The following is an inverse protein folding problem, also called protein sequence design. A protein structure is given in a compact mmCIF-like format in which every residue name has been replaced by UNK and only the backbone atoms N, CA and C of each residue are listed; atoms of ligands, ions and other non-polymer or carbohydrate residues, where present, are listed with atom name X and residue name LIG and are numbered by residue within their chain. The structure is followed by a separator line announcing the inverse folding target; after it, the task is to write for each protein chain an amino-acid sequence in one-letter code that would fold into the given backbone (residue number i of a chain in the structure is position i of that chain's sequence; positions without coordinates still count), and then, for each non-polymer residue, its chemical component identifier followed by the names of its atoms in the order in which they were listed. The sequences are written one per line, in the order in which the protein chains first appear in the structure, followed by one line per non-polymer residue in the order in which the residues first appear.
data_IF_833470880682
#
_entry.id   IF_833470880682
#
_cell.length_a   1.000
_cell.length_b   1.000
_cell.length_c   1.000
_cell.angle_alpha   90.00
_cell.angle_beta   90.00
_cell.angle_gamma   90.00
#
_symmetry.space_group_name_H-M   'P 1'
#
loop_
_entity.id
_entity.type
_entity.pdbx_description
1 polymer ?
#
# COMPACT_ATOMS: atom_id res chain seq x y z
N UNK A 1 -3.12 -0.36 -13.98
CA UNK A 1 -2.48 -0.09 -13.03
C UNK A 1 -3.19 -0.20 -11.90
N UNK A 2 -2.87 -0.44 -10.66
CA UNK A 2 -3.34 -0.29 -9.09
C UNK A 2 -3.84 1.12 -9.04
N UNK A 3 -4.46 1.63 -7.79
CA UNK A 3 -4.47 2.78 -7.31
C UNK A 3 -3.13 2.73 -6.62
N UNK A 4 -2.72 3.93 -5.85
CA UNK A 4 -1.50 3.93 -5.21
C UNK A 4 -1.56 4.96 -4.08
N UNK A 5 -1.22 5.04 -2.82
CA UNK A 5 -1.14 5.92 -1.88
C UNK A 5 0.54 5.92 -1.31
N UNK A 6 0.38 6.95 -0.38
CA UNK A 6 1.69 7.55 0.21
C UNK A 6 1.42 7.84 1.62
N UNK A 7 1.37 7.06 2.52
CA UNK A 7 0.97 7.89 3.89
C UNK A 7 1.91 8.16 5.10
N UNK A 8 1.97 8.64 5.93
CA UNK A 8 3.09 9.45 7.22
C UNK A 8 2.92 7.81 7.47
N UNK A 9 3.99 7.52 7.63
CA UNK A 9 4.04 6.60 9.17
C UNK A 9 3.76 6.84 10.19
N UNK A 10 4.04 8.18 10.96
CA UNK A 10 3.69 8.33 12.03
C UNK A 10 2.15 8.84 12.51
N UNK A 11 2.16 9.86 12.06
CA UNK A 11 0.21 10.09 11.77
C UNK A 11 -0.91 9.60 10.81
N UNK A 12 -0.23 8.71 10.39
CA UNK A 12 -1.05 7.85 9.23
C UNK A 12 -1.99 8.78 8.24
N UNK A 13 -1.93 10.04 8.20
CA UNK A 13 -1.93 11.14 6.67
C UNK A 13 -1.17 10.33 5.86
N UNK A 14 -2.98 10.63 4.73
CA UNK A 14 -2.30 10.58 3.28
C UNK A 14 -1.26 11.83 2.76
N UNK A 15 -0.36 11.46 2.60
CA UNK A 15 0.73 12.64 1.78
C UNK A 15 0.11 12.42 0.48
N UNK A 16 0.19 11.13 -0.17
CA UNK A 16 -0.13 11.44 -1.89
C UNK A 16 -1.30 10.20 -2.46
N UNK A 17 -2.02 10.63 -3.24
CA UNK A 17 -2.82 9.77 -4.00
C UNK A 17 -2.81 9.76 -5.29
N UNK A 18 -2.90 8.51 -5.67
CA UNK A 18 -2.54 8.67 -7.44
C UNK A 18 -3.47 7.38 -7.92
N UNK A 19 -4.95 7.69 -8.47
CA UNK A 19 -5.85 7.37 -9.08
C UNK A 19 -4.98 6.03 -10.43
N UNK A 20 -4.92 4.80 -10.31
CA UNK A 20 -4.46 3.88 -11.35
C UNK A 20 -5.54 3.81 -12.58
N UNK A 21 -5.21 3.53 -13.36
CA UNK A 21 -6.19 3.21 -14.79
C UNK A 21 -6.16 1.60 -14.55
N UNK A 22 -7.38 1.70 -14.23
CA UNK A 22 -7.84 0.21 -13.45
C UNK A 22 -8.76 -0.07 -15.00
N UNK A 23 -8.78 -1.48 -15.47
CA UNK A 23 -9.71 -1.43 -16.63
C UNK A 23 -10.42 -2.86 -16.53
N UNK A 24 -9.57 -3.74 -15.90
CA UNK A 24 -10.11 -5.34 -15.34
C UNK A 24 -9.74 -5.65 -13.96
N UNK A 25 -10.58 -6.66 -13.28
CA UNK A 25 -10.67 -6.92 -12.10
C UNK A 25 -10.48 -8.66 -12.04
N UNK A 26 -9.88 -9.40 -11.33
CA UNK A 26 -10.10 -10.78 -11.35
C UNK A 26 -11.43 -11.12 -10.56
N UNK A 27 -12.31 -11.69 -10.82
CA UNK A 27 -13.29 -12.48 -9.95
C UNK A 27 -13.22 -13.73 -9.63
N UNK A 28 -14.25 -13.82 -8.71
CA UNK A 28 -14.23 -15.31 -8.30
C UNK A 28 -15.72 -15.96 -8.95
N UNK A 29 -15.78 -17.33 -9.42
CA UNK A 29 -16.80 -17.86 -9.93
C UNK A 29 -17.25 -19.22 -8.67
N UNK A 30 -18.17 -19.67 -9.35
CA UNK A 30 -18.64 -21.09 -8.32
C UNK A 30 -17.32 -22.11 -8.58
N UNK A 31 -16.35 -21.82 -9.61
CA UNK A 31 -15.89 -22.86 -9.89
C UNK A 31 -14.43 -21.75 -10.56
N UNK A 32 -13.08 -21.38 -10.00
CA UNK A 32 -12.39 -20.84 -10.54
C UNK A 32 -12.53 -19.43 -10.34
N UNK A 33 -11.67 -18.25 -11.42
CA UNK A 33 -11.54 -17.25 -11.33
C UNK A 33 -11.58 -16.69 -13.07
N UNK A 34 -11.91 -15.82 -13.09
CA UNK A 34 -11.92 -15.15 -14.48
C UNK A 34 -11.61 -13.45 -14.38
N UNK A 35 -10.72 -13.13 -15.02
CA UNK A 35 -11.24 -11.59 -15.96
C UNK A 35 -11.94 -11.14 -16.12
N UNK A 36 -12.38 -9.92 -15.18
CA UNK A 36 -14.20 -9.22 -15.72
C UNK A 36 -13.60 -7.94 -15.96
N UNK A 37 -14.08 -7.42 -16.98
CA UNK A 37 -14.35 -5.36 -17.08
C UNK A 37 -14.93 -4.59 -15.96
N UNK A 38 -14.21 -3.69 -15.48
CA UNK A 38 -14.80 -2.97 -14.39
C UNK A 38 -15.62 -2.03 -15.33
N UNK A 39 -16.90 -1.51 -14.29
CA UNK A 39 -17.09 -0.36 -14.87
C UNK A 39 -16.95 0.93 -14.86
N UNK A 40 -16.93 1.64 -15.74
CA UNK A 40 -16.48 2.68 -16.08
C UNK A 40 -16.27 3.99 -14.44
N UNK A 41 -16.91 3.55 -13.52
CA UNK A 41 -17.37 4.21 -12.65
C UNK A 41 -16.32 3.33 -11.54
N UNK A 42 -16.62 2.55 -11.06
CA UNK A 42 -15.00 1.74 -10.48
C UNK A 42 -13.66 2.25 -10.95
N UNK A 43 -13.62 2.29 -12.44
CA UNK A 43 -12.68 2.11 -13.09
C UNK A 43 -11.89 3.85 -12.57
N UNK A 44 -13.35 4.33 -12.22
CA UNK A 44 -12.54 6.48 -12.25
C UNK A 44 -12.35 6.32 -10.79
N UNK A 45 -13.12 5.71 -9.59
CA UNK A 45 -12.77 6.41 -8.68
C UNK A 45 -11.65 4.97 -7.80
N UNK A 46 -11.20 5.55 -6.80
CA UNK A 46 -10.38 5.15 -5.99
C UNK A 46 -11.19 3.61 -5.18
N UNK A 47 -9.96 2.39 -5.52
CA UNK A 47 -11.05 1.37 -4.32
C UNK A 47 -10.95 1.54 -3.18
N UNK A 48 -10.11 2.38 -2.32
CA UNK A 48 -10.33 2.43 -1.22
C UNK A 48 -10.70 3.39 -0.14
N UNK A 49 -11.27 3.76 0.87
CA UNK A 49 -11.61 4.83 1.74
C UNK A 49 -10.61 5.37 2.59
N UNK A 50 -10.54 6.27 3.06
CA UNK A 50 -9.58 7.10 4.05
C UNK A 50 -9.78 6.03 5.23
N UNK A 51 -10.33 5.27 5.68
CA UNK A 51 -10.36 4.63 7.06
C UNK A 51 -10.01 3.85 6.77
N UNK A 52 -9.93 2.99 5.92
CA UNK A 52 -9.96 1.51 5.37
C UNK A 52 -7.88 2.13 4.78
N UNK A 53 -7.39 3.06 4.46
CA UNK A 53 -6.25 3.29 4.38
C UNK A 53 -5.38 3.42 5.55
N UNK A 54 -5.53 4.27 6.83
CA UNK A 54 -5.51 4.10 7.85
C UNK A 54 -5.52 3.08 8.65
N UNK A 55 -6.66 2.10 8.43
CA UNK A 55 -6.72 0.72 9.45
C UNK A 55 -5.21 0.14 8.71
N UNK A 56 -4.82 -0.21 7.29
CA UNK A 56 -3.90 -0.86 6.34
C UNK A 56 -2.67 -0.07 6.72
N UNK A 57 -2.46 1.09 7.49
CA UNK A 57 -1.08 2.07 7.95
C UNK A 57 -1.19 1.45 9.39
N UNK A 58 -2.21 1.06 10.16
CA UNK A 58 -1.98 1.15 11.77
C UNK A 58 -1.44 -0.47 11.82
N UNK A 59 -2.32 -1.42 10.89
CA UNK A 59 -1.71 -3.38 10.69
C UNK A 59 0.09 -2.98 10.29
N UNK A 60 0.21 -2.49 9.20
CA UNK A 60 1.48 -2.59 8.80
C UNK A 60 2.26 -1.76 10.01
N UNK A 61 2.27 -0.90 10.63
CA UNK A 61 3.03 -0.31 11.93
C UNK A 61 3.20 -1.73 12.73
N UNK A 62 2.02 -2.43 13.36
CA UNK A 62 1.86 -3.09 14.74
C UNK A 62 2.59 -4.61 13.82
N UNK A 63 2.84 -5.04 12.17
CA UNK A 63 3.43 -6.14 12.04
C UNK A 63 5.15 -5.80 12.38
N UNK A 64 5.34 -4.63 11.31
CA UNK A 64 6.77 -4.03 11.70
C UNK A 64 7.14 -4.01 12.79
N UNK A 65 6.70 -3.41 13.82
CA UNK A 65 6.82 -3.69 15.28
C UNK A 65 6.86 -5.12 15.83
N UNK A 66 5.96 -6.03 15.56
CA UNK A 66 6.18 -7.18 15.82
C UNK A 66 7.75 -8.35 15.19
N UNK A 67 7.91 -7.73 14.03
CA UNK A 67 9.01 -8.57 13.49
C UNK A 67 10.49 -7.68 13.68
N UNK A 68 10.50 -7.05 13.74
CA UNK A 68 11.27 -5.81 14.01
C UNK A 68 12.02 -5.14 12.56
N UNK A 69 11.37 -5.71 11.55
CA UNK A 69 11.56 -5.55 10.17
C UNK A 69 10.56 -5.03 9.55
N UNK A 70 10.92 -3.71 8.21
CA UNK A 70 10.13 -3.42 7.19
C UNK A 70 9.27 -5.16 6.87
N UNK A 71 8.06 -4.53 6.44
CA UNK A 71 6.91 -5.61 5.70
C UNK A 71 6.56 -5.37 4.56
N UNK A 72 6.63 -6.40 3.64
CA UNK A 72 5.70 -6.29 2.44
C UNK A 72 4.85 -7.41 2.63
N UNK A 73 3.42 -6.95 2.88
CA UNK A 73 2.20 -7.29 3.29
C UNK A 73 1.10 -7.28 2.26
N UNK A 74 0.27 -8.73 1.80
CA UNK A 74 -1.00 -8.94 1.54
C UNK A 74 -2.17 -8.91 2.01
N UNK A 75 -3.17 -7.80 1.61
CA UNK A 75 -4.34 -7.80 2.52
C UNK A 75 -5.29 -8.26 1.67
N UNK A 76 -6.74 -7.67 2.22
CA UNK A 76 -7.86 -8.03 1.67
C UNK A 76 -9.07 -7.06 2.27
N UNK A 77 -10.07 -6.19 2.07
CA UNK A 77 -11.09 -5.79 2.31
C UNK A 77 -12.63 -6.50 1.69
N UNK A 78 -13.25 -6.70 2.86
CA UNK A 78 -14.41 -7.85 3.23
C UNK A 78 -15.70 -6.78 3.04
N UNK A 79 -16.02 -6.81 2.08
CA UNK A 79 -17.26 -5.88 1.67
C UNK A 79 -17.97 -5.90 2.82
N UNK A 80 -18.88 -7.64 2.83
CA UNK A 80 -19.66 -7.35 3.84
C UNK A 80 -19.15 -7.84 5.10
N UNK A 81 -18.31 -7.25 5.92
CA UNK A 81 -18.23 -6.97 7.19
C UNK A 81 -18.09 -5.58 7.25
N UNK A 82 -18.22 -5.11 8.47
CA UNK A 82 -19.01 -4.20 9.35
C UNK A 82 -17.21 -3.60 9.50
N UNK A 83 -16.21 -2.53 9.67
CA UNK A 83 -15.31 -1.72 10.47
C UNK A 83 -15.09 -2.55 11.19
N UNK A 84 -13.95 -2.89 11.83
CA UNK A 84 -12.36 -3.37 10.76
C UNK A 84 -12.97 -3.98 10.07
N UNK A 85 -13.12 -3.95 8.41
CA UNK A 85 -13.11 -5.23 7.48
C UNK A 85 -11.73 -5.51 6.15
N UNK A 86 -10.48 -5.09 7.02
CA UNK A 86 -9.06 -5.73 6.30
C UNK A 86 -9.08 -7.18 7.05
N UNK A 87 -8.66 -7.70 6.29
CA UNK A 87 -7.66 -9.00 6.62
C UNK A 87 -5.73 -9.73 5.69
N UNK A 88 -5.69 -9.76 7.10
CA UNK A 88 -4.09 -10.04 6.78
C UNK A 88 -3.82 -11.32 5.75
N UNK A 89 -3.38 -11.39 4.72
CA UNK A 89 -3.21 -12.58 3.92
C UNK A 89 -1.69 -12.96 4.14
N UNK A 90 -0.84 -12.38 4.13
CA UNK A 90 1.13 -12.38 3.89
C UNK A 90 1.48 -11.17 4.49
N UNK A 91 2.25 -12.01 5.39
CA UNK A 91 3.88 -10.55 5.82
C UNK A 91 5.11 -11.16 5.36
N UNK A 92 5.80 -10.60 5.15
CA UNK A 92 7.30 -10.89 4.57
C UNK A 92 8.31 -9.77 4.85
N UNK A 93 9.51 -10.18 5.33
CA UNK A 93 9.85 -9.33 5.76
C UNK A 93 10.57 -8.42 3.94
N UNK A 94 10.48 -6.95 3.99
CA UNK A 94 11.32 -6.50 2.66
C UNK A 94 12.72 -6.65 2.50
N UNK A 95 13.31 -7.35 1.66
CA UNK A 95 14.92 -7.37 1.31
C UNK A 95 15.33 -5.85 0.98
N UNK A 96 15.24 -4.98 1.11
CA UNK A 96 16.11 -3.65 1.08
C UNK A 96 17.58 -3.88 0.54
N UNK A 97 17.98 -3.87 -0.73
CA UNK A 97 18.85 -3.96 -1.26
C UNK A 97 19.76 -2.66 -0.54
N UNK A 98 20.96 -3.27 -0.23
CA UNK A 98 22.03 -2.09 0.42
C UNK A 98 22.35 -0.91 -0.56
N UNK A 99 21.88 0.01 -0.17
CA UNK A 99 21.97 1.24 -0.99
C UNK A 99 23.89 1.59 -1.38
N UNK A 100 24.20 1.28 -2.81
CA UNK A 100 25.45 1.14 -2.51
C UNK A 100 26.09 2.87 -1.82
N UNK A 101 27.66 2.63 -1.53
CA UNK A 101 28.21 3.71 -0.53
C UNK A 101 28.44 4.32 -1.44
N UNK A 102 28.45 4.89 -2.49
CA UNK A 102 27.83 6.03 -3.64
C UNK A 102 26.87 6.86 -3.20
N UNK A 103 25.61 6.21 -3.13
CA UNK A 103 24.43 6.91 -3.16
C UNK A 103 24.40 7.56 -1.43
N UNK A 104 24.57 6.73 -0.63
CA UNK A 104 24.46 7.23 0.65
C UNK A 104 25.49 8.64 0.96
N UNK A 105 26.72 8.83 0.08
CA UNK A 105 27.88 10.24 -0.05
C UNK A 105 27.18 10.79 -0.85
N UNK A 106 25.99 10.61 -1.72
CA UNK A 106 25.00 11.76 -2.46
C UNK A 106 24.24 12.16 -1.54
N UNK A 107 23.46 11.30 -1.16
CA UNK A 107 22.25 12.18 -0.28
C UNK A 107 22.38 12.77 0.65
N UNK A 108 24.07 12.45 1.31
CA UNK A 108 25.02 13.17 2.21
C UNK A 108 25.24 15.00 1.90
N UNK A 109 25.36 14.97 0.70
CA UNK A 109 25.91 16.23 0.15
C UNK A 109 24.80 17.11 -0.45
N UNK A 110 23.69 16.04 -1.07
CA UNK A 110 22.48 17.05 -1.30
C UNK A 110 22.13 17.78 -0.44
N UNK A 111 21.83 16.68 1.29
CA UNK A 111 21.20 17.11 2.11
C UNK A 111 22.19 18.00 2.87
N UNK A 112 23.23 18.52 2.88
CA UNK A 112 24.25 19.44 2.63
C UNK A 112 23.66 20.85 2.57
N UNK A 113 23.84 20.73 1.18
CA UNK A 113 23.50 22.08 -0.04
C UNK A 113 22.10 22.39 0.12
N UNK A 114 20.92 21.65 0.69
CA UNK A 114 19.53 22.07 0.75
C UNK A 114 19.72 22.91 2.18
N UNK A 115 20.76 22.66 3.17
CA UNK A 115 20.39 23.78 4.39
C UNK A 115 21.28 25.28 3.73
N UNK A 116 20.81 26.11 2.67
CA UNK A 116 20.98 27.58 2.36
C UNK A 116 19.91 28.17 2.08
#
# INVERSE_FOLDING_TARGET
MPDRWVLDKGTLEIRERTLGNKTKATVCLDCGIEDAEISAEKACSFCLNDEELKEIGRLANQLEEHFGLPQDIEWAVVEDQPFPNIVLLQARPVVIAKQAPVDQVLDLMVGMLSFK
#
